data_IF_172855430215
#
_entry.id   IF_172855430215
#
_cell.length_a   1.000
_cell.length_b   1.000
_cell.length_c   1.000
_cell.angle_alpha   90.00
_cell.angle_beta   90.00
_cell.angle_gamma   90.00
#
_symmetry.space_group_name_H-M   'P 1'
#
loop_
_entity.id
_entity.type
_entity.pdbx_description
1 polymer ?
#
# COMPACT_ATOMS: atom_id res chain seq x y z
N UNK A 1 114.15 49.66 -29.81
CA UNK A 1 113.85 48.98 -28.43
C UNK A 1 112.54 49.23 -27.59
N UNK A 2 111.34 48.89 -27.70
CA UNK A 2 109.92 48.80 -27.11
C UNK A 2 110.45 48.19 -25.66
N UNK A 3 109.79 48.97 -24.43
CA UNK A 3 110.03 49.09 -23.17
C UNK A 3 109.36 47.94 -22.57
N UNK A 4 109.74 46.61 -22.38
CA UNK A 4 109.79 45.89 -21.83
C UNK A 4 109.15 45.54 -20.39
N UNK A 5 109.35 46.96 -19.58
CA UNK A 5 108.42 46.98 -18.50
C UNK A 5 107.23 47.53 -18.51
N UNK A 6 106.72 48.02 -19.90
CA UNK A 6 105.36 48.43 -19.80
C UNK A 6 105.19 47.07 -20.36
N UNK A 7 105.09 46.17 -21.02
CA UNK A 7 104.41 45.16 -21.19
C UNK A 7 104.30 44.10 -20.08
N UNK A 8 105.22 43.97 -19.23
CA UNK A 8 104.91 43.20 -17.60
C UNK A 8 103.91 43.75 -17.49
N UNK A 9 103.81 45.43 -16.71
CA UNK A 9 102.71 46.20 -16.06
C UNK A 9 101.38 45.80 -16.47
N UNK A 10 101.19 45.34 -18.21
CA UNK A 10 100.08 45.35 -18.69
C UNK A 10 99.25 44.08 -18.54
N UNK A 11 100.39 43.03 -18.71
CA UNK A 11 100.14 41.84 -17.92
C UNK A 11 99.32 41.37 -16.85
N UNK A 12 100.09 42.24 -15.80
CA UNK A 12 100.34 42.07 -14.49
C UNK A 12 98.44 43.06 -14.34
N UNK A 13 98.14 43.99 -14.87
CA UNK A 13 97.00 44.83 -14.75
C UNK A 13 96.35 43.76 -15.00
N UNK A 14 96.10 42.92 -16.22
CA UNK A 14 95.21 42.03 -17.07
C UNK A 14 94.94 40.79 -16.16
N UNK A 15 96.12 40.18 -15.49
CA UNK A 15 95.60 39.00 -14.57
C UNK A 15 95.08 39.90 -13.33
N UNK A 16 94.99 40.54 -12.87
CA UNK A 16 94.49 41.49 -11.60
C UNK A 16 92.82 41.75 -12.38
N UNK A 17 92.49 41.75 -13.44
CA UNK A 17 90.80 42.13 -14.34
C UNK A 17 90.61 40.68 -13.79
N UNK A 18 91.50 40.11 -14.82
CA UNK A 18 90.63 38.51 -14.73
C UNK A 18 90.14 37.79 -13.29
N UNK A 19 91.19 37.94 -12.36
CA UNK A 19 90.77 37.50 -10.95
C UNK A 19 89.91 38.02 -10.11
N UNK A 20 89.30 39.25 -10.45
CA UNK A 20 88.68 40.23 -9.65
C UNK A 20 87.29 39.81 -10.69
N UNK A 21 87.51 39.66 -12.26
CA UNK A 21 85.78 39.32 -12.48
C UNK A 21 85.34 38.09 -12.28
N UNK A 22 86.20 37.18 -12.08
CA UNK A 22 85.88 35.70 -11.49
C UNK A 22 85.39 35.90 -10.36
N UNK A 23 85.72 36.45 -9.59
CA UNK A 23 85.01 36.25 -7.98
C UNK A 23 83.75 37.26 -7.76
N UNK A 24 83.22 38.07 -8.90
CA UNK A 24 82.31 39.01 -9.10
C UNK A 24 81.19 38.08 -9.84
N UNK A 25 81.80 37.26 -10.57
CA UNK A 25 80.40 36.26 -11.16
C UNK A 25 80.53 35.03 -10.39
N UNK A 26 81.19 34.41 -9.53
CA UNK A 26 80.97 33.45 -8.28
C UNK A 26 80.17 34.38 -6.98
N UNK A 27 80.26 35.34 -7.06
CA UNK A 27 79.11 36.15 -5.77
C UNK A 27 77.86 36.56 -6.57
N UNK A 28 77.72 37.06 -7.84
CA UNK A 28 76.53 37.16 -8.72
C UNK A 28 75.76 35.64 -8.53
N UNK A 29 76.28 34.65 -9.32
CA UNK A 29 75.38 33.61 -9.02
C UNK A 29 75.15 32.96 -8.09
N UNK A 30 75.80 32.99 -6.72
CA UNK A 30 75.83 32.68 -5.72
C UNK A 30 74.15 33.13 -4.93
N UNK A 31 74.55 34.46 -5.10
CA UNK A 31 73.28 35.20 -4.46
C UNK A 31 72.16 35.09 -5.11
N UNK A 32 72.42 35.07 -6.69
CA UNK A 32 70.98 34.69 -7.66
C UNK A 32 70.62 33.49 -7.87
N UNK A 33 71.27 32.25 -7.17
CA UNK A 33 70.78 30.90 -6.74
C UNK A 33 69.99 30.82 -5.51
N UNK A 34 70.82 31.48 -4.34
CA UNK A 34 70.39 31.63 -2.99
C UNK A 34 69.11 32.59 -3.19
N UNK A 35 68.53 33.33 -3.59
CA UNK A 35 67.35 34.01 -3.83
C UNK A 35 66.26 33.37 -4.19
N UNK A 36 66.74 32.41 -5.12
CA UNK A 36 65.93 31.42 -6.44
C UNK A 36 64.87 30.27 -5.02
N UNK A 37 66.05 29.85 -4.38
CA UNK A 37 66.09 28.54 -3.58
C UNK A 37 64.84 29.32 -2.60
N UNK A 38 65.25 30.35 -1.69
CA UNK A 38 64.17 30.93 -0.96
C UNK A 38 63.22 31.16 -1.45
N UNK A 39 62.93 31.70 -2.47
CA UNK A 39 61.21 32.01 -3.42
C UNK A 39 61.01 30.35 -3.34
N UNK A 40 61.31 29.53 -4.08
CA UNK A 40 60.91 27.64 -3.99
C UNK A 40 60.33 27.43 -2.34
N UNK A 41 61.04 27.78 -1.83
CA UNK A 41 61.13 27.30 -0.06
C UNK A 41 59.59 28.53 0.25
N UNK A 42 59.62 29.64 0.15
CA UNK A 42 58.44 29.93 0.78
C UNK A 42 57.06 29.90 -0.38
N UNK A 43 57.52 29.05 -1.40
CA UNK A 43 56.50 28.95 -2.54
C UNK A 43 55.54 27.47 -1.85
N UNK A 44 56.42 26.64 -1.63
CA UNK A 44 56.47 25.01 -1.44
C UNK A 44 55.75 24.85 0.42
N UNK A 45 56.19 26.05 1.00
CA UNK A 45 55.13 26.12 2.60
C UNK A 45 54.46 26.98 2.45
N UNK A 46 53.74 27.90 1.47
CA UNK A 46 52.49 28.38 1.10
C UNK A 46 51.37 27.20 0.89
N UNK A 47 52.26 26.23 -0.36
CA UNK A 47 51.04 25.82 -0.93
C UNK A 47 51.02 24.32 0.20
N UNK A 48 51.80 24.01 1.14
CA UNK A 48 51.26 23.37 1.91
C UNK A 48 50.21 23.84 3.11
N UNK A 49 50.78 24.83 3.54
CA UNK A 49 49.49 25.80 4.46
C UNK A 49 48.27 25.64 3.57
N UNK A 50 48.02 26.15 2.90
CA UNK A 50 46.57 26.04 1.63
C UNK A 50 46.36 24.55 2.10
N UNK A 51 47.40 23.61 1.36
CA UNK A 51 46.17 22.30 1.75
C UNK A 51 45.68 21.88 2.78
N UNK A 52 46.68 21.91 4.33
CA UNK A 52 46.54 21.60 5.39
C UNK A 52 45.17 22.57 6.06
N UNK A 53 45.52 24.05 5.37
CA UNK A 53 43.42 25.02 5.62
C UNK A 53 42.35 24.46 5.31
N UNK A 54 42.76 24.23 3.58
CA UNK A 54 40.99 22.80 2.88
C UNK A 54 41.06 21.65 3.43
N UNK A 55 42.03 21.14 4.41
CA UNK A 55 41.24 19.54 4.57
C UNK A 55 40.98 19.88 6.24
N UNK A 56 41.40 21.07 6.58
CA UNK A 56 40.70 21.64 8.25
C UNK A 56 39.20 21.90 7.82
N UNK A 57 39.04 22.63 6.84
CA UNK A 57 38.02 23.62 6.38
C UNK A 57 36.91 22.05 6.02
N UNK A 58 37.17 20.79 5.44
CA UNK A 58 36.35 19.99 4.79
C UNK A 58 36.10 19.35 6.61
N UNK A 59 37.20 19.03 7.14
CA UNK A 59 36.99 18.22 8.31
C UNK A 59 35.74 19.03 9.58
N UNK A 60 36.12 20.30 9.90
CA UNK A 60 34.91 20.99 10.14
C UNK A 60 33.53 21.30 9.16
N UNK A 61 32.61 21.55 8.28
CA UNK A 61 32.15 21.43 7.47
C UNK A 61 31.49 20.63 7.70
N UNK A 62 32.12 18.76 7.53
CA UNK A 62 31.33 17.42 8.03
C UNK A 62 31.21 17.61 9.47
N UNK A 63 31.86 17.63 10.57
CA UNK A 63 31.42 17.87 11.66
C UNK A 63 30.28 18.64 12.04
N UNK A 64 30.06 19.70 11.33
CA UNK A 64 28.59 20.86 11.58
C UNK A 64 27.52 19.94 10.73
N UNK A 65 27.68 19.32 9.29
CA UNK A 65 26.71 18.93 9.04
C UNK A 65 26.08 17.44 9.83
N UNK A 66 26.98 16.72 10.43
CA UNK A 66 26.83 15.81 11.25
C UNK A 66 26.29 15.82 12.69
N UNK A 67 26.64 17.37 13.30
CA UNK A 67 25.81 17.83 14.50
C UNK A 67 24.08 17.93 13.95
N UNK A 68 24.07 18.84 12.83
CA UNK A 68 22.74 19.15 12.11
C UNK A 68 22.03 17.87 12.08
N UNK A 69 22.63 16.92 11.42
CA UNK A 69 22.07 15.68 11.73
C UNK A 69 21.75 14.75 12.51
N UNK A 70 22.32 15.08 13.46
CA UNK A 70 22.21 14.77 14.80
C UNK A 70 20.89 15.42 15.66
N UNK A 71 20.92 16.68 15.33
CA UNK A 71 19.35 17.76 15.78
C UNK A 71 18.49 17.16 15.21
N UNK A 72 18.83 17.26 14.10
CA UNK A 72 17.36 16.73 13.43
C UNK A 72 16.93 15.59 13.78
N UNK A 73 17.70 14.20 14.11
CA UNK A 73 17.11 12.77 14.38
C UNK A 73 16.48 12.81 15.41
N UNK A 74 17.03 13.80 16.10
CA UNK A 74 16.27 14.15 17.67
C UNK A 74 14.95 15.03 17.38
N UNK A 75 14.75 15.82 16.89
CA UNK A 75 13.36 16.52 16.47
C UNK A 75 12.87 15.61 15.75
N UNK A 76 12.86 14.58 15.08
CA UNK A 76 12.04 13.36 14.28
C UNK A 76 11.47 12.11 15.17
N UNK A 77 12.66 12.18 16.78
CA UNK A 77 12.35 11.50 17.26
C UNK A 77 11.20 11.93 18.61
N UNK A 78 11.10 13.37 18.66
CA UNK A 78 9.99 13.90 19.41
C UNK A 78 9.13 13.91 18.87
N UNK A 79 8.98 14.59 17.95
CA UNK A 79 7.62 14.05 16.66
C UNK A 79 6.72 13.15 16.53
N UNK A 80 7.18 11.77 16.83
CA UNK A 80 7.47 10.50 16.49
C UNK A 80 6.53 9.95 17.85
N UNK A 81 6.92 10.44 19.42
CA UNK A 81 6.46 10.36 20.32
C UNK A 81 5.09 10.69 20.95
N UNK A 82 5.31 12.41 20.24
CA UNK A 82 3.87 12.82 20.34
C UNK A 82 2.90 12.56 19.00
N UNK A 83 3.08 12.17 18.37
CA UNK A 83 2.01 11.18 17.52
C UNK A 83 1.68 10.27 17.90
N UNK A 84 2.89 9.15 18.11
CA UNK A 84 1.93 8.12 19.27
C UNK A 84 1.40 7.89 20.46
N UNK A 85 1.23 9.19 21.17
CA UNK A 85 0.61 9.65 22.14
C UNK A 85 -0.99 10.11 21.72
N UNK A 86 -1.09 10.78 20.69
CA UNK A 86 -2.10 11.35 19.85
C UNK A 86 -2.93 10.31 19.16
N UNK A 87 -2.35 9.15 18.59
CA UNK A 87 -2.57 8.33 18.27
C UNK A 87 -3.67 7.26 19.02
N UNK A 88 -2.83 7.17 20.72
CA UNK A 88 -3.46 6.24 21.52
C UNK A 88 -4.46 6.98 22.28
N UNK A 89 -4.41 8.27 22.42
CA UNK A 89 -5.93 8.97 22.93
C UNK A 89 -7.02 9.11 21.99
N UNK A 90 -6.71 9.40 20.70
CA UNK A 90 -7.47 8.89 19.75
C UNK A 90 -8.72 7.85 19.19
N UNK A 91 -7.78 6.49 19.75
CA UNK A 91 -7.92 5.38 19.93
C UNK A 91 -9.00 4.69 21.10
N UNK A 92 -8.74 5.26 22.24
CA UNK A 92 -9.56 5.39 23.30
C UNK A 92 -10.63 6.33 23.16
N UNK A 93 -10.96 7.33 22.93
CA UNK A 93 -12.07 8.47 22.61
C UNK A 93 -12.81 7.22 21.82
N UNK A 94 -12.72 6.82 20.88
CA UNK A 94 -13.22 5.84 19.74
C UNK A 94 -13.94 4.85 20.53
N UNK A 95 -13.01 4.10 21.00
CA UNK A 95 -13.54 2.99 21.54
C UNK A 95 -14.63 3.40 22.95
N UNK A 96 -14.34 4.64 23.36
CA UNK A 96 -15.77 5.31 24.20
C UNK A 96 -16.98 5.18 23.40
N UNK A 97 -16.57 6.15 22.68
CA UNK A 97 -17.64 6.08 21.73
C UNK A 97 -18.84 4.93 21.10
N UNK A 98 -18.03 3.78 20.39
CA UNK A 98 -18.47 2.79 19.96
C UNK A 98 -19.05 2.35 21.13
N UNK A 99 -18.71 2.27 22.53
CA UNK A 99 -19.52 1.85 23.59
C UNK A 99 -20.83 2.44 23.88
N UNK A 100 -20.18 3.35 24.36
CA UNK A 100 -21.94 4.31 23.83
C UNK A 100 -22.87 4.52 22.99
N UNK A 101 -22.84 3.84 21.93
CA UNK A 101 -22.82 4.13 20.66
C UNK A 101 -23.89 2.33 20.72
N UNK A 102 -22.95 1.53 21.02
CA UNK A 102 -23.60 -0.15 21.43
C UNK A 102 -24.58 -0.23 22.69
N UNK A 103 -24.59 0.86 23.65
CA UNK A 103 -25.05 0.48 24.89
C UNK A 103 -26.67 1.24 24.40
N UNK A 104 -26.84 2.84 23.22
CA UNK A 104 -27.90 3.06 22.75
C UNK A 104 -28.78 2.53 22.36
N UNK A 105 -27.99 1.48 20.94
CA UNK A 105 -28.39 0.65 20.56
C UNK A 105 -29.46 -0.79 20.84
N UNK A 106 -28.48 -1.06 22.16
CA UNK A 106 -29.49 -2.17 23.02
C UNK A 106 -30.42 -1.59 23.06
N UNK A 107 -30.81 -0.36 24.10
CA UNK A 107 -31.70 0.41 24.96
C UNK A 107 -33.11 0.84 23.61
N UNK A 108 -32.60 1.25 22.64
CA UNK A 108 -33.20 1.29 21.34
C UNK A 108 -34.57 -0.11 20.81
N UNK A 109 -33.13 -1.14 20.85
CA UNK A 109 -33.72 -2.31 20.73
C UNK A 109 -34.98 -2.95 21.91
N UNK A 110 -34.85 -2.65 22.65
CA UNK A 110 -35.19 -3.33 23.85
C UNK A 110 -37.04 -2.68 23.76
N UNK A 111 -36.62 -1.13 23.55
CA UNK A 111 -37.86 -0.03 23.44
C UNK A 111 -38.69 -0.22 22.34
N UNK A 112 -37.96 -0.84 21.34
CA UNK A 112 -38.55 -1.76 20.16
C UNK A 112 -39.33 -2.72 20.36
N UNK A 113 -38.54 -3.56 21.31
CA UNK A 113 -39.15 -4.99 21.20
C UNK A 113 -40.14 -5.38 21.79
N UNK A 114 -40.51 -4.22 23.29
CA UNK A 114 -41.73 -4.11 24.30
C UNK A 114 -42.70 -3.23 23.43
N UNK A 115 -42.62 -2.90 22.27
CA UNK A 115 -43.71 -1.87 21.76
C UNK A 115 -44.11 -2.63 20.51
N UNK A 116 -43.73 -3.80 20.17
CA UNK A 116 -44.03 -4.78 19.48
C UNK A 116 -44.38 -6.24 19.84
N UNK A 117 -44.94 -6.33 21.25
CA UNK A 117 -45.26 -7.61 22.15
C UNK A 117 -46.29 -8.04 22.05
N UNK A 118 -47.34 -6.88 21.49
CA UNK A 118 -48.47 -7.53 20.97
C UNK A 118 -48.59 -8.44 19.67
N UNK A 119 -50.01 -9.35 20.37
CA UNK A 119 -50.62 -10.04 19.00
C UNK A 119 -50.69 -8.92 18.10
N UNK A 120 -51.28 -7.62 17.68
CA UNK A 120 -51.81 -7.49 16.72
C UNK A 120 -49.87 -6.75 15.81
N UNK A 121 -49.04 -7.02 16.64
CA UNK A 121 -47.84 -7.04 15.64
C UNK A 121 -47.44 -8.09 15.28
N UNK A 122 -47.56 -8.97 15.78
CA UNK A 122 -47.42 -10.22 14.96
C UNK A 122 -47.89 -10.48 13.81
N UNK A 123 -49.19 -10.04 13.65
CA UNK A 123 -50.28 -9.94 12.45
C UNK A 123 -49.50 -8.53 11.91
N UNK A 124 -49.08 -7.83 11.87
CA UNK A 124 -48.76 -6.94 11.12
C UNK A 124 -47.06 -7.02 10.68
N UNK A 125 -46.48 -7.64 11.06
CA UNK A 125 -45.58 -8.20 10.91
C UNK A 125 -44.95 -9.31 9.44
N UNK A 126 -46.07 -10.28 10.00
CA UNK A 126 -46.69 -11.80 9.09
C UNK A 126 -46.43 -10.85 8.11
N UNK A 127 -47.11 -10.30 6.94
CA UNK A 127 -47.09 -9.73 5.79
C UNK A 127 -45.78 -9.29 5.19
N UNK A 128 -45.22 -8.19 6.16
CA UNK A 128 -43.49 -7.78 5.40
C UNK A 128 -42.87 -9.07 5.55
N UNK A 129 -42.91 -10.04 6.84
CA UNK A 129 -41.98 -11.15 6.92
C UNK A 129 -42.35 -11.84 5.67
N UNK A 130 -43.33 -12.21 5.14
CA UNK A 130 -43.42 -13.43 4.42
C UNK A 130 -43.24 -12.47 2.29
N UNK A 131 -43.21 -11.26 2.64
CA UNK A 131 -42.32 -10.67 1.54
C UNK A 131 -41.30 -11.00 1.39
N UNK A 132 -40.42 -10.55 2.44
CA UNK A 132 -39.42 -10.84 2.70
C UNK A 132 -38.63 -12.31 2.12
N UNK A 133 -38.98 -13.35 2.85
CA UNK A 133 -39.17 -14.63 2.07
C UNK A 133 -38.80 -14.88 1.45
N UNK A 134 -40.13 -14.04 0.08
CA UNK A 134 -40.02 -14.48 -0.77
C UNK A 134 -39.14 -13.88 -2.00
N UNK A 135 -38.77 -12.59 -1.27
CA UNK A 135 -37.44 -11.94 -1.88
C UNK A 135 -36.28 -12.95 -1.91
N UNK A 136 -36.14 -13.57 -0.80
CA UNK A 136 -34.70 -14.33 -0.41
C UNK A 136 -35.24 -15.86 -1.77
N UNK A 137 -36.41 -16.34 -2.20
CA UNK A 137 -36.06 -17.18 -2.40
C UNK A 137 -35.68 -16.81 -4.32
N UNK A 138 -35.29 -15.64 -4.44
CA UNK A 138 -34.51 -15.61 -5.92
C UNK A 138 -33.42 -14.60 -5.49
N UNK A 139 -31.98 -15.28 -6.09
CA UNK A 139 -31.43 -14.38 -6.39
C UNK A 139 -31.60 -13.17 -7.65
N UNK A 140 -31.63 -11.72 -7.71
CA UNK A 140 -31.32 -11.17 -9.04
C UNK A 140 -30.22 -9.94 -9.23
N UNK A 141 -29.54 -10.43 -9.58
CA UNK A 141 -28.49 -9.52 -10.03
C UNK A 141 -28.06 -8.59 -11.37
N UNK A 142 -27.34 -7.58 -11.11
CA UNK A 142 -27.48 -6.94 -12.80
C UNK A 142 -25.58 -6.22 -12.41
N UNK A 143 -24.69 -6.25 -13.73
CA UNK A 143 -23.83 -5.84 -13.35
C UNK A 143 -22.83 -5.88 -15.02
N UNK A 144 -22.10 -4.80 -14.70
CA UNK A 144 -21.19 -4.70 -16.10
C UNK A 144 -19.73 -4.88 -15.70
N UNK A 145 -18.66 -5.80 -17.05
CA UNK A 145 -17.56 -5.73 -17.21
C UNK A 145 -17.00 -7.56 -17.07
N UNK A 146 -18.30 -7.84 -16.80
CA UNK A 146 -17.95 -9.69 -16.95
C UNK A 146 -17.87 -10.10 -18.47
N UNK A 147 -17.97 -11.17 -18.95
CA UNK A 147 -18.33 -11.84 -20.00
C UNK A 147 -18.14 -13.21 -19.86
N UNK A 148 -19.45 -14.13 -19.97
CA UNK A 148 -19.30 -15.59 -19.20
C UNK A 148 -21.01 -15.68 -19.53
N UNK A 149 -21.18 -17.31 -19.45
CA UNK A 149 -22.44 -17.54 -19.10
C UNK A 149 -22.07 -19.03 -18.10
N UNK A 150 -23.28 -19.53 -17.36
CA UNK A 150 -23.21 -19.80 -16.34
C UNK A 150 -24.52 -20.50 -16.34
N UNK A 151 -25.09 -21.84 -16.40
CA UNK A 151 -25.60 -22.77 -16.01
C UNK A 151 -26.09 -23.58 -15.16
N UNK A 152 -26.59 -23.52 -14.24
CA UNK A 152 -26.57 -24.56 -12.79
C UNK A 152 -28.01 -24.45 -12.66
N UNK A 153 -28.22 -25.85 -12.63
CA UNK A 153 -29.17 -26.85 -11.93
C UNK A 153 -28.80 -26.60 -10.79
N UNK A 154 -27.77 -27.32 -9.69
CA UNK A 154 -27.10 -27.28 -8.77
C UNK A 154 -25.86 -26.63 -8.90
N UNK A 155 -25.11 -26.50 -7.66
CA UNK A 155 -23.69 -26.18 -7.41
C UNK A 155 -23.00 -27.92 -8.14
N UNK A 156 -23.90 -28.66 -7.86
CA UNK A 156 -23.51 -30.29 -8.46
C UNK A 156 -23.60 -30.32 -9.91
N UNK A 157 -24.45 -29.57 -10.70
CA UNK A 157 -24.40 -29.94 -11.73
C UNK A 157 -24.47 -28.46 -12.57
N UNK A 158 -23.30 -28.15 -12.84
CA UNK A 158 -22.86 -26.58 -13.02
C UNK A 158 -22.04 -26.68 -14.66
N UNK A 159 -22.60 -25.42 -15.57
CA UNK A 159 -22.42 -25.91 -17.04
C UNK A 159 -21.39 -23.95 -17.24
N UNK A 160 -20.60 -23.87 -17.19
CA UNK A 160 -20.23 -22.62 -17.56
C UNK A 160 -18.97 -21.93 -17.43
N UNK A 161 -18.47 -20.73 -18.15
CA UNK A 161 -17.22 -20.33 -18.16
C UNK A 161 -17.42 -18.77 -18.01
N UNK A 162 -16.70 -18.21 -17.29
CA UNK A 162 -16.79 -16.69 -16.96
C UNK A 162 -15.21 -16.34 -16.88
N UNK A 163 -14.57 -14.99 -17.51
CA UNK A 163 -13.76 -14.13 -17.18
C UNK A 163 -14.02 -12.47 -16.76
N UNK A 164 -13.70 -11.90 -16.29
CA UNK A 164 -14.01 -11.05 -15.88
C UNK A 164 -13.78 -9.77 -14.49
N UNK A 165 -14.05 -8.75 -14.62
CA UNK A 165 -13.85 -7.58 -13.42
C UNK A 165 -15.09 -6.98 -13.50
N UNK A 166 -16.20 -7.36 -12.55
CA UNK A 166 -17.42 -6.86 -13.30
C UNK A 166 -17.96 -5.67 -11.84
N UNK A 167 -18.73 -5.12 -11.95
CA UNK A 167 -19.51 -4.24 -10.85
C UNK A 167 -20.55 -4.67 -10.86
N UNK A 168 -21.30 -5.33 -9.79
CA UNK A 168 -22.65 -5.83 -9.63
C UNK A 168 -23.76 -5.77 -8.39
N UNK A 169 -24.70 -5.23 -8.92
CA UNK A 169 -26.12 -4.78 -7.94
C UNK A 169 -27.08 -5.55 -8.13
N UNK A 170 -27.79 -6.01 -6.91
CA UNK A 170 -28.85 -6.56 -6.71
C UNK A 170 -29.49 -6.87 -5.27
N UNK A 171 -30.20 -8.00 -5.19
CA UNK A 171 -30.76 -9.00 -4.39
C UNK A 171 -30.23 -10.66 -4.23
N UNK A 172 -29.62 -10.99 -3.45
CA UNK A 172 -28.48 -12.02 -3.43
C UNK A 172 -29.13 -13.33 -2.32
N UNK A 173 -28.70 -14.56 -2.45
CA UNK A 173 -28.89 -15.23 -1.32
C UNK A 173 -28.97 -14.78 -0.15
N UNK A 174 -29.63 -14.86 1.26
CA UNK A 174 -29.56 -14.74 2.16
C UNK A 174 -29.85 -13.41 2.87
N UNK A 175 -30.26 -12.80 1.97
CA UNK A 175 -30.94 -11.30 2.39
C UNK A 175 -29.68 -10.29 2.12
N UNK A 176 -28.56 -10.51 1.12
CA UNK A 176 -27.76 -9.95 0.54
C UNK A 176 -27.92 -9.29 -0.39
N UNK A 177 -27.73 -8.28 -0.08
CA UNK A 177 -28.40 -6.41 -0.98
C UNK A 177 -27.47 -5.51 -1.45
N UNK A 178 -27.05 -5.15 -2.51
CA UNK A 178 -25.92 -3.56 -2.29
C UNK A 178 -25.21 -3.61 -3.86
N UNK A 179 -24.32 -3.29 -3.76
CA UNK A 179 -23.24 -3.38 -4.52
C UNK A 179 -21.75 -3.73 -4.39
N UNK A 180 -21.53 -4.28 -5.07
CA UNK A 180 -20.26 -5.11 -5.09
C UNK A 180 -19.30 -5.49 -6.35
N UNK A 181 -17.96 -5.62 -6.34
CA UNK A 181 -17.38 -5.94 -7.14
C UNK A 181 -17.12 -7.72 -7.28
N UNK A 182 -16.73 -7.73 -7.91
CA UNK A 182 -16.43 -9.06 -8.60
C UNK A 182 -15.13 -9.74 -9.90
N UNK A 183 -13.75 -10.12 -9.05
CA UNK A 183 -13.00 -10.31 -9.98
C UNK A 183 -12.96 -11.53 -10.24
N UNK A 184 -13.40 -12.46 -11.69
CA UNK A 184 -13.69 -13.72 -11.60
C UNK A 184 -12.64 -14.53 -12.93
N UNK A 185 -11.79 -15.56 -12.47
CA UNK A 185 -11.92 -16.32 -13.96
C UNK A 185 -12.77 -17.60 -14.01
N UNK A 186 -13.56 -18.55 -14.58
CA UNK A 186 -13.89 -19.72 -13.83
C UNK A 186 -13.93 -20.63 -14.82
N UNK A 187 -14.46 -21.72 -14.33
CA UNK A 187 -14.69 -22.86 -15.71
C UNK A 187 -15.53 -23.74 -14.87
N UNK A 188 -16.31 -24.28 -15.38
CA UNK A 188 -17.76 -25.28 -14.30
C UNK A 188 -17.50 -26.42 -15.56
N UNK A 189 -17.92 -27.61 -14.81
CA UNK A 189 -18.37 -28.42 -15.68
C UNK A 189 -18.78 -29.79 -14.58
N UNK A 190 -20.49 -29.94 -14.51
CA UNK A 190 -21.22 -31.06 -13.34
C UNK A 190 -20.03 -29.97 -11.97
N UNK A 191 -19.69 -31.12 -11.39
CA UNK A 191 -18.84 -30.55 -9.83
C UNK A 191 -17.73 -30.26 -9.78
N UNK A 192 -17.25 -30.04 -10.99
CA UNK A 192 -16.12 -29.47 -11.11
C UNK A 192 -15.28 -28.10 -11.46
N UNK A 193 -15.22 -27.07 -10.83
CA UNK A 193 -14.56 -25.76 -10.81
C UNK A 193 -12.88 -25.39 -10.84
N UNK A 194 -12.51 -24.99 -12.29
CA UNK A 194 -11.41 -24.61 -12.06
C UNK A 194 -11.30 -23.16 -12.40
N UNK A 195 -10.71 -22.01 -11.38
CA UNK A 195 -10.89 -20.87 -11.24
C UNK A 195 -10.56 -19.95 -10.04
N UNK A 196 -10.77 -18.64 -9.86
CA UNK A 196 -10.90 -17.81 -8.77
C UNK A 196 -11.96 -17.16 -8.54
N UNK A 197 -12.34 -16.78 -7.90
CA UNK A 197 -13.61 -15.81 -7.58
C UNK A 197 -13.31 -14.47 -6.12
N UNK A 198 -13.33 -13.83 -6.68
CA UNK A 198 -12.74 -12.32 -5.83
C UNK A 198 -14.05 -11.82 -5.54
N UNK A 199 -14.63 -11.62 -4.56
CA UNK A 199 -15.86 -10.58 -4.24
C UNK A 199 -15.41 -9.87 -2.96
N UNK A 200 -15.44 -8.30 -3.55
CA UNK A 200 -15.64 -7.23 -2.40
C UNK A 200 -16.58 -6.41 -2.31
N UNK A 201 -16.89 -6.40 -0.93
CA UNK A 201 -18.26 -5.35 -0.96
C UNK A 201 -17.59 -4.07 -1.22
N UNK A 202 -18.69 -3.19 -1.86
CA UNK A 202 -18.46 -1.68 -1.92
C UNK A 202 -19.38 -1.06 -1.32
N UNK A 203 -20.64 -1.36 -0.90
CA UNK A 203 -21.91 -0.51 -0.41
C UNK A 203 -22.97 -1.61 0.11
N UNK A 204 -23.23 -1.70 0.94
CA UNK A 204 -24.78 -2.68 1.37
C UNK A 204 -24.12 -4.09 2.22
N UNK A 205 -25.12 -5.12 2.13
CA UNK A 205 -24.42 -6.59 2.80
C UNK A 205 -24.43 -7.89 1.96
N UNK A 206 -23.54 -7.05 0.62
CA UNK A 206 -22.81 -8.39 0.35
C UNK A 206 -21.60 -8.64 1.19
N UNK A 207 -21.78 -10.30 1.05
CA UNK A 207 -20.38 -11.01 1.85
C UNK A 207 -19.47 -10.85 1.16
N UNK A 208 -18.03 -10.27 1.41
CA UNK A 208 -16.81 -10.49 0.86
C UNK A 208 -16.17 -12.05 0.96
N UNK A 209 -15.78 -12.82 -0.32
CA UNK A 209 -15.14 -13.45 -0.13
C UNK A 209 -14.37 -14.10 -1.29
N UNK A 210 -13.21 -14.57 -0.92
CA UNK A 210 -12.38 -15.12 -1.97
C UNK A 210 -12.21 -16.87 -1.93
N UNK A 211 -12.86 -16.80 -3.18
CA UNK A 211 -12.21 -18.62 -3.16
C UNK A 211 -11.49 -19.11 -4.29
N UNK A 212 -10.65 -19.93 -4.40
CA UNK A 212 -10.15 -20.44 -5.36
C UNK A 212 -10.25 -22.20 -5.32
N UNK A 213 -10.62 -22.83 -6.97
CA UNK A 213 -11.26 -23.50 -6.73
C UNK A 213 -10.24 -24.53 -8.35
N UNK A 214 -10.20 -25.60 -7.29
CA UNK A 214 -9.03 -26.52 -7.90
C UNK A 214 -9.82 -27.71 -7.92
N UNK A 215 -10.55 -28.13 -9.05
CA UNK A 215 -11.17 -29.46 -8.97
C UNK A 215 -13.08 -30.05 -8.59
N UNK A 216 -12.95 -30.26 -7.11
CA UNK A 216 -14.79 -30.43 -6.84
C UNK A 216 -14.91 -29.50 -5.94
N UNK A 217 -16.08 -28.81 -6.13
CA UNK A 217 -16.37 -27.83 -5.57
C UNK A 217 -16.90 -28.42 -3.95
N UNK A 218 -16.09 -27.71 -2.48
CA UNK A 218 -16.35 -28.21 -1.09
C UNK A 218 -17.85 -27.06 -1.12
N UNK A 219 -19.01 -28.57 -0.72
CA UNK A 219 -19.89 -28.24 -0.64
C UNK A 219 -20.66 -27.37 1.06
N UNK A 220 -19.32 -28.02 1.71
CA UNK A 220 -19.56 -27.59 3.49
C UNK A 220 -19.30 -26.60 3.55
N UNK A 221 -17.54 -25.89 2.62
CA UNK A 221 -17.53 -24.70 2.86
C UNK A 221 -18.79 -23.71 2.51
N UNK A 222 -19.62 -23.76 1.26
CA UNK A 222 -20.06 -23.10 0.60
C UNK A 222 -21.02 -22.49 1.77
N UNK A 223 -22.03 -23.38 2.53
CA UNK A 223 -23.00 -23.36 3.58
C UNK A 223 -22.46 -22.72 4.60
N UNK A 224 -20.95 -23.13 4.75
CA UNK A 224 -20.37 -22.60 6.23
C UNK A 224 -20.23 -20.68 5.55
N UNK A 225 -19.82 -20.37 4.67
CA UNK A 225 -19.82 -18.96 4.10
C UNK A 225 -21.38 -18.42 3.93
N UNK A 226 -22.03 -18.90 3.99
CA UNK A 226 -22.94 -18.36 3.78
C UNK A 226 -22.89 -17.23 2.37
N UNK A 227 -22.46 -17.60 1.94
CA UNK A 227 -22.39 -15.89 0.46
C UNK A 227 -22.71 -16.81 -0.82
N UNK A 228 -22.96 -18.03 -0.90
CA UNK A 228 -23.69 -18.82 -2.21
C UNK A 228 -24.52 -20.10 -1.62
N UNK A 229 -25.96 -20.51 -2.31
CA UNK A 229 -26.79 -21.58 -2.26
C UNK A 229 -25.85 -22.65 -2.77
N UNK A 230 -25.72 -24.13 -2.12
CA UNK A 230 -26.00 -24.95 -3.01
C UNK A 230 -26.60 -25.70 -3.94
N UNK A 231 -27.96 -25.49 -3.85
CA UNK A 231 -28.74 -25.82 -4.25
C UNK A 231 -29.49 -25.01 -5.16
N UNK A 232 -28.94 -23.60 -5.74
CA UNK A 232 -29.30 -22.98 -6.76
C UNK A 232 -29.34 -23.51 -7.84
N UNK A 233 -30.72 -23.52 -8.45
CA UNK A 233 -30.64 -23.01 -9.86
C UNK A 233 -31.12 -21.94 -10.78
N UNK A 234 -30.18 -21.29 -12.04
CA UNK A 234 -29.77 -20.18 -11.77
C UNK A 234 -29.20 -20.45 -13.28
N UNK A 235 -29.66 -19.00 -13.95
CA UNK A 235 -28.42 -18.55 -15.25
C UNK A 235 -27.78 -17.43 -15.17
N UNK A 236 -26.44 -17.27 -15.57
CA UNK A 236 -26.27 -16.16 -15.34
C UNK A 236 -25.24 -16.32 -16.66
N UNK A 237 -25.89 -15.02 -17.10
CA UNK A 237 -25.36 -14.57 -18.59
C UNK A 237 -24.90 -13.08 -18.66
N UNK A 238 -23.86 -13.16 -19.46
CA UNK A 238 -23.00 -11.48 -19.22
C UNK A 238 -22.08 -11.40 -20.37
N UNK A 239 -22.10 -10.25 -21.08
CA UNK A 239 -21.54 -9.61 -22.24
C UNK A 239 -21.17 -8.69 -22.10
N UNK A 240 -20.13 -8.35 -21.13
CA UNK A 240 -19.79 -6.90 -20.94
C UNK A 240 -21.02 -6.11 -19.74
N UNK A 241 -22.33 -6.27 -19.97
CA UNK A 241 -23.06 -6.03 -19.30
C UNK A 241 -24.02 -7.67 -19.02
N UNK A 242 -24.62 -8.01 -17.90
CA UNK A 242 -24.87 -8.93 -17.34
C UNK A 242 -25.60 -9.06 -16.37
N UNK A 243 -26.89 -10.00 -16.39
CA UNK A 243 -27.69 -10.91 -15.61
C UNK A 243 -27.75 -12.19 -15.29
N UNK A 244 -27.66 -12.09 -13.68
CA UNK A 244 -27.77 -12.97 -12.87
C UNK A 244 -28.77 -13.53 -12.35
N UNK A 245 -29.59 -14.90 -12.86
CA UNK A 245 -31.21 -15.23 -12.16
C UNK A 245 -30.98 -16.68 -11.65
N UNK A 246 -31.19 -16.72 -10.10
CA UNK A 246 -31.44 -17.72 -9.77
C UNK A 246 -32.38 -18.04 -8.51
N UNK A 247 -32.95 -19.52 -8.48
CA UNK A 247 -34.13 -19.61 -7.87
C UNK A 247 -33.30 -20.36 -6.74
N UNK A 248 -33.93 -20.36 -5.03
CA UNK A 248 -33.44 -20.96 -3.75
C UNK A 248 -34.79 -21.71 -3.62
N UNK A 249 -34.09 -22.91 -4.02
CA UNK A 249 -35.59 -24.22 -3.48
C UNK A 249 -35.86 -24.53 -2.00
N UNK A 250 -34.62 -24.24 -1.15
CA UNK A 250 -34.80 -24.33 0.22
C UNK A 250 -35.62 -23.61 0.76
N UNK A 251 -35.22 -22.33 0.95
CA UNK A 251 -35.66 -20.90 0.72
C UNK A 251 -37.59 -20.68 0.42
N UNK A 252 -37.43 -21.24 -0.83
CA UNK A 252 -38.91 -21.49 -1.47
C UNK A 252 -39.86 -22.73 -0.35
N UNK A 253 -39.71 -23.53 0.04
CA UNK A 253 -39.87 -24.37 0.61
C UNK A 253 -40.06 -24.35 1.96
N UNK A 254 -38.90 -23.55 2.51
CA UNK A 254 -38.96 -22.61 3.73
C UNK A 254 -40.05 -21.59 3.68
N UNK A 255 -40.17 -20.88 2.95
CA UNK A 255 -41.57 -19.66 2.67
C UNK A 255 -42.72 -20.02 2.36
N UNK A 256 -43.52 -21.37 1.57
CA UNK A 256 -44.27 -22.46 1.80
C UNK A 256 -44.66 -22.87 3.03
N UNK A 257 -43.68 -23.54 3.71
CA UNK A 257 -43.47 -24.02 5.24
C UNK A 257 -43.95 -22.65 6.19
N UNK A 258 -43.79 -21.68 6.08
CA UNK A 258 -44.25 -20.41 6.69
C UNK A 258 -45.64 -20.21 6.61
N UNK A 259 -46.33 -20.40 5.56
CA UNK A 259 -47.75 -20.42 5.62
C UNK A 259 -48.65 -21.38 6.31
N UNK A 260 -47.82 -22.60 6.87
CA UNK A 260 -48.38 -23.47 8.25
C UNK A 260 -48.03 -23.47 9.09
N UNK A 261 -47.41 -22.09 9.51
CA UNK A 261 -46.62 -22.00 10.82
C UNK A 261 -45.17 -22.80 11.54
N UNK A 262 -44.53 -23.37 10.02
CA UNK A 262 -43.30 -23.83 9.85
C UNK A 262 -42.20 -23.59 9.46
N UNK A 263 -41.34 -23.53 10.85
CA UNK A 263 -39.84 -22.94 10.36
C UNK A 263 -38.92 -23.73 10.13
N UNK A 264 -38.33 -23.98 8.91
CA UNK A 264 -37.28 -25.11 8.57
C UNK A 264 -35.65 -24.52 9.15
N UNK A 265 -35.82 -22.97 8.99
CA UNK A 265 -34.41 -22.79 9.11
C UNK A 265 -34.31 -21.90 10.47
N UNK A 266 -35.10 -22.21 11.26
CA UNK A 266 -35.15 -21.34 12.67
C UNK A 266 -34.63 -19.48 12.37
N UNK A 267 -34.75 -19.29 11.53
CA UNK A 267 -34.41 -17.50 10.66
C UNK A 267 -35.91 -16.76 11.40
N UNK A 268 -36.89 -17.10 11.59
CA UNK A 268 -38.02 -16.68 11.73
C UNK A 268 -38.33 -16.48 13.21
N UNK A 269 -37.67 -15.19 13.59
CA UNK A 269 -37.77 -14.67 15.69
C UNK A 269 -38.44 -13.37 15.53
#
# INVERSE_FOLDING_TARGET
MFNLKKKITLLFLMLLCLGAANTLHASYWGWRFNSKMSDTEESIAREKAEAEAEERAKIESGEKAREEAARAKEEVARAHEEIAKLKAEIESKNKAEEKEAEIQAAEDAEERAELFSGIGSAILWYIPNRICDLVDCFTFEVGVGEIGLDLSLTRYATFGAGVGYAYITGFGFNNQNGLFRQQNWYADFLNLRLGETDRKNICGDYKAFRQRYKGEIDIEKMKESGCEDPYAIGVKASCYAGVNLQLHPVEFLDFLAGFIFIDIKDDDK
#
